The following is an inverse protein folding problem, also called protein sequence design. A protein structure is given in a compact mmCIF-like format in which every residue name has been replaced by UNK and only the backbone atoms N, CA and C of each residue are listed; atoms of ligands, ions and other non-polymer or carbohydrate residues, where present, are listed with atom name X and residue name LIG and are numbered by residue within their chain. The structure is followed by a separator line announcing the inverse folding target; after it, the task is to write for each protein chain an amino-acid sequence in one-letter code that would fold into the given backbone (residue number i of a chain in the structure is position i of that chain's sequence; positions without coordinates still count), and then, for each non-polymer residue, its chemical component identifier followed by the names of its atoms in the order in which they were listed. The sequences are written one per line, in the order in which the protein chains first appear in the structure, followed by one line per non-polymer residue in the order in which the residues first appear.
data_IF_004008185277
#
_entry.id   IF_004008185277
#
_cell.length_a   1.000
_cell.length_b   1.000
_cell.length_c   1.000
_cell.angle_alpha   90.00
_cell.angle_beta   90.00
_cell.angle_gamma   90.00
#
_symmetry.space_group_name_H-M   'P 1'
#
loop_
_entity.id
_entity.type
_entity.pdbx_description
1 polymer ?
#
# COMPACT_ATOMS: atom_id res chain seq x y z
N UNK A 1 13.27 20.23 5.47
CA UNK A 1 13.22 18.78 5.19
C UNK A 1 11.84 19.10 4.64
N UNK A 2 11.57 18.38 2.95
CA UNK A 2 10.44 18.20 2.80
C UNK A 2 9.83 17.24 3.76
N UNK A 3 8.18 17.89 3.51
CA UNK A 3 7.41 17.55 4.89
C UNK A 3 6.94 16.45 4.31
N UNK A 4 6.35 15.92 5.27
CA UNK A 4 5.78 14.74 5.49
C UNK A 4 4.26 14.52 5.80
N UNK A 5 3.13 13.91 5.45
CA UNK A 5 1.80 13.70 5.63
C UNK A 5 1.42 12.11 6.42
N UNK A 6 0.70 11.65 7.20
CA UNK A 6 0.58 10.40 7.81
C UNK A 6 -1.10 10.57 8.16
N UNK A 7 -1.58 9.78 7.16
CA UNK A 7 -3.06 9.15 7.84
C UNK A 7 -3.19 7.94 7.90
N UNK A 8 -4.10 7.48 9.15
CA UNK A 8 -4.49 5.79 9.69
C UNK A 8 -5.99 5.62 9.14
N UNK A 9 -6.36 4.85 8.90
CA UNK A 9 -7.83 4.38 9.14
C UNK A 9 -7.78 3.14 7.99
N UNK A 10 -9.49 3.58 7.35
CA UNK A 10 -9.82 2.62 6.32
C UNK A 10 -9.07 3.40 5.16
N UNK A 11 -8.57 2.42 3.98
CA UNK A 11 -7.69 3.47 2.84
C UNK A 11 -8.26 4.15 2.13
N UNK A 12 -9.53 4.37 2.27
CA UNK A 12 -10.12 5.19 1.31
C UNK A 12 -10.35 7.11 2.19
N UNK A 13 -10.35 6.25 3.58
CA UNK A 13 -10.50 7.82 4.14
C UNK A 13 -8.91 8.05 4.78
N UNK A 14 -7.72 7.25 4.67
CA UNK A 14 -7.04 7.67 5.01
C UNK A 14 -6.21 8.53 3.78
N UNK A 15 -6.31 8.00 2.59
CA UNK A 15 -5.99 8.82 1.77
C UNK A 15 -6.50 10.17 0.83
N UNK A 16 -7.92 9.91 1.56
CA UNK A 16 -8.81 11.52 1.49
C UNK A 16 -7.95 12.53 2.26
N UNK A 17 -8.38 11.79 4.10
CA UNK A 17 -7.22 13.16 4.75
C UNK A 17 -5.96 13.34 4.72
N UNK A 18 -5.58 12.42 4.09
CA UNK A 18 -3.45 12.68 3.28
C UNK A 18 -3.30 13.47 2.19
N UNK A 19 -4.84 13.50 1.66
CA UNK A 19 -4.45 14.66 0.41
C UNK A 19 -5.23 15.96 0.87
N UNK A 20 -6.31 16.08 2.04
CA UNK A 20 -6.52 17.44 2.78
C UNK A 20 -5.27 17.73 3.68
N UNK A 21 -4.65 17.07 4.16
CA UNK A 21 -3.37 17.76 5.21
C UNK A 21 -2.26 18.22 3.93
N UNK A 22 -2.11 17.68 2.89
CA UNK A 22 -1.01 17.94 2.30
C UNK A 22 -1.76 19.42 1.51
N UNK A 23 -2.69 19.54 0.81
CA UNK A 23 -3.65 21.11 0.42
C UNK A 23 -3.45 21.64 1.83
N UNK A 24 -3.95 21.44 2.80
CA UNK A 24 -3.87 22.80 3.78
C UNK A 24 -2.59 22.65 3.95
N UNK A 25 -1.39 22.49 3.39
CA UNK A 25 -0.54 23.20 3.84
C UNK A 25 0.18 23.88 2.56
N UNK A 26 -0.74 23.79 1.51
CA UNK A 26 -0.42 24.11 -0.10
C UNK A 26 0.61 23.75 -0.83
N UNK A 27 0.98 22.40 0.02
CA UNK A 27 1.28 21.63 -1.06
C UNK A 27 0.94 21.11 -2.75
N UNK A 28 2.03 21.91 -3.12
CA UNK A 28 1.48 21.58 -4.74
C UNK A 28 1.64 20.22 -5.41
N UNK A 29 2.63 19.72 -4.93
CA UNK A 29 3.44 17.98 -5.23
C UNK A 29 3.93 17.52 -4.50
N UNK A 30 3.22 16.00 -4.46
CA UNK A 30 3.96 14.65 -3.71
C UNK A 30 4.77 14.07 -4.81
N UNK A 31 6.05 13.44 -3.97
CA UNK A 31 6.93 12.78 -4.61
C UNK A 31 7.12 11.17 -4.25
N UNK A 32 6.46 11.02 -3.35
CA UNK A 32 6.50 9.17 -2.87
C UNK A 32 4.90 9.11 -2.08
N UNK A 33 4.01 8.10 -2.29
CA UNK A 33 3.50 7.70 -1.34
C UNK A 33 3.24 6.26 -0.82
N UNK A 34 3.57 6.29 0.35
CA UNK A 34 3.68 4.48 0.74
C UNK A 34 2.32 4.42 1.56
N UNK A 35 1.98 2.96 1.44
CA UNK A 35 0.46 2.44 2.60
C UNK A 35 1.08 1.19 3.38
N UNK A 36 0.87 1.27 4.27
CA UNK A 36 1.02 -0.02 5.27
C UNK A 36 -0.02 -0.65 5.45
N UNK A 37 -0.15 -2.11 5.17
CA UNK A 37 -1.58 -2.77 5.18
C UNK A 37 -1.08 -4.10 6.12
N UNK A 38 -1.74 -3.78 7.05
CA UNK A 38 -1.87 -5.66 8.25
C UNK A 38 -2.75 -6.74 7.69
N UNK A 39 -3.29 -6.85 7.03
CA UNK A 39 -4.29 -8.14 6.68
C UNK A 39 -3.53 -8.32 5.01
N UNK A 40 -3.22 -9.42 5.25
CA UNK A 40 -2.63 -9.95 4.40
C UNK A 40 -3.25 -10.31 2.99
N UNK A 41 -5.03 -10.62 3.20
CA UNK A 41 -5.78 -10.69 2.09
C UNK A 41 -6.11 -9.21 1.37
N UNK A 42 -6.46 -8.53 2.25
CA UNK A 42 -6.47 -7.09 1.45
C UNK A 42 -5.38 -6.64 0.55
N UNK A 43 -4.05 -6.90 1.49
CA UNK A 43 -2.60 -6.09 0.35
C UNK A 43 -2.90 -7.10 -0.86
N UNK A 44 -3.35 -8.53 -0.65
CA UNK A 44 -2.96 -9.21 -2.33
C UNK A 44 -4.00 -8.71 -3.30
N UNK A 45 -4.98 -8.26 -2.88
CA UNK A 45 -5.86 -7.20 -3.39
C UNK A 45 -5.35 -6.18 -4.40
N UNK A 46 -4.83 -5.18 -3.45
CA UNK A 46 -4.06 -3.97 -3.46
C UNK A 46 -3.38 -4.12 -4.43
N UNK A 47 -2.48 -5.25 -4.43
CA UNK A 47 -0.87 -5.52 -4.96
C UNK A 47 -1.38 -5.28 -6.77
N UNK A 48 -2.39 -5.73 -7.54
CA UNK A 48 -2.63 -5.35 -8.83
C UNK A 48 -3.31 -4.38 -9.04
N UNK A 49 -4.33 -3.48 -7.61
CA UNK A 49 -4.44 -1.80 -8.34
C UNK A 49 -3.02 -1.43 -8.44
N UNK A 50 -2.49 -0.92 -7.32
CA UNK A 50 -1.07 -0.59 -7.16
C UNK A 50 -0.39 -0.98 -8.66
N UNK A 51 -0.30 -2.33 -8.94
CA UNK A 51 0.63 -2.38 -10.21
C UNK A 51 -0.04 -0.97 -11.70
N UNK A 52 -1.50 -1.08 -11.58
CA UNK A 52 -1.76 -0.42 -12.76
C UNK A 52 -1.90 0.92 -12.42
N UNK A 53 -0.99 1.36 -11.82
CA UNK A 53 -0.98 2.98 -11.60
C UNK A 53 0.23 3.05 -12.29
N UNK A 54 0.29 4.38 -13.46
CA UNK A 54 1.48 4.82 -14.41
C UNK A 54 1.94 5.86 -13.71
N UNK A 55 3.15 6.44 -14.37
CA UNK A 55 3.93 7.81 -13.84
C UNK A 55 4.45 7.55 -12.48
N UNK A 56 4.34 6.26 -11.78
CA UNK A 56 5.16 5.64 -10.92
C UNK A 56 5.93 4.84 -10.51
N UNK A 57 7.41 4.59 -9.74
CA UNK A 57 8.03 3.79 -9.96
C UNK A 57 6.88 3.06 -8.62
N UNK A 58 6.95 0.98 -8.17
CA UNK A 58 6.57 0.39 -7.59
C UNK A 58 7.56 -0.39 -7.07
N UNK A 59 7.56 -0.07 -5.50
CA UNK A 59 8.26 -0.93 -4.44
C UNK A 59 7.14 -1.80 -3.69
N UNK A 60 6.87 -3.11 -3.51
CA UNK A 60 6.15 -3.78 -2.52
C UNK A 60 7.59 -4.01 -1.63
N UNK A 61 6.99 -4.16 -0.33
CA UNK A 61 7.42 -4.89 0.78
C UNK A 61 6.68 -5.98 1.32
N UNK A 62 6.99 -7.24 1.50
CA UNK A 62 6.21 -8.03 2.52
C UNK A 62 7.05 -8.87 3.45
N UNK A 63 6.43 -8.32 4.62
CA UNK A 63 7.28 -8.87 5.76
C UNK A 63 6.50 -9.96 7.16
N UNK A 64 6.78 -11.10 7.70
CA UNK A 64 6.00 -12.08 8.52
C UNK A 64 6.37 -13.04 7.52
N UNK A 65 4.86 -13.99 8.21
CA UNK A 65 5.06 -15.02 7.69
C UNK A 65 3.59 -15.93 8.47
N UNK A 66 3.62 -17.35 8.45
CA UNK A 66 2.63 -18.03 9.15
C UNK A 66 2.74 -19.21 10.11
N UNK A 67 2.30 -20.05 11.05
CA UNK A 67 2.29 -20.63 11.84
C UNK A 67 1.35 -22.21 10.96
N UNK A 68 1.44 -23.41 11.13
CA UNK A 68 0.85 -24.26 10.25
C UNK A 68 0.04 -24.79 11.59
N UNK A 69 -1.03 -25.47 11.42
CA UNK A 69 -1.40 -26.36 12.77
C UNK A 69 -0.95 -27.23 13.40
N UNK A 70 0.13 -27.87 12.76
CA UNK A 70 1.09 -28.85 13.23
C UNK A 70 2.10 -28.44 13.96
N UNK A 71 2.61 -26.96 13.86
CA UNK A 71 3.54 -26.17 14.68
C UNK A 71 4.70 -25.92 13.77
N UNK A 72 5.05 -26.07 13.03
CA UNK A 72 5.50 -25.47 11.86
C UNK A 72 5.38 -23.90 11.56
N UNK A 73 6.43 -23.25 11.19
CA UNK A 73 6.92 -21.86 11.56
C UNK A 73 7.20 -21.60 9.66
N UNK A 74 6.41 -20.68 9.01
CA UNK A 74 7.81 -19.55 8.01
C UNK A 74 7.43 -18.22 7.94
N UNK A 75 8.24 -17.85 7.61
CA UNK A 75 9.20 -16.61 7.63
C UNK A 75 9.32 -15.78 6.25
N UNK A 76 9.50 -14.51 6.06
CA UNK A 76 9.71 -14.04 4.72
C UNK A 76 9.94 -12.71 4.87
N UNK A 77 10.96 -11.91 4.42
CA UNK A 77 11.00 -10.93 4.53
C UNK A 77 11.68 -10.57 2.33
N UNK A 78 10.13 -9.57 1.76
CA UNK A 78 10.35 -9.46 0.36
C UNK A 78 10.78 -7.72 0.06
N UNK A 79 11.30 -7.11 -0.29
CA UNK A 79 11.13 -6.15 -1.03
C UNK A 79 11.56 -6.42 -2.71
N UNK A 80 11.01 -5.73 -3.35
CA UNK A 80 10.80 -5.90 -5.01
C UNK A 80 9.51 -4.82 -5.86
N UNK A 81 10.19 -5.17 -7.09
CA UNK A 81 8.82 -4.43 -8.15
C UNK A 81 7.55 -5.45 -7.95
N UNK A 82 6.19 -4.94 -8.10
CA UNK A 82 5.24 -5.37 -7.93
C UNK A 82 4.88 -6.76 -9.15
N UNK A 83 5.90 -6.67 -10.04
CA UNK A 83 6.05 -7.92 -10.87
C UNK A 83 6.16 -8.95 -9.85
N UNK A 84 7.34 -9.06 -9.66
CA UNK A 84 8.01 -10.04 -8.33
C UNK A 84 7.43 -10.20 -7.40
N UNK A 85 6.33 -9.67 -7.12
CA UNK A 85 5.47 -10.15 -5.72
C UNK A 85 4.43 -10.71 -5.87
N UNK A 86 3.99 -10.91 -7.46
CA UNK A 86 2.62 -11.31 -7.79
C UNK A 86 3.06 -13.17 -7.67
N UNK A 87 4.03 -14.02 -7.88
CA UNK A 87 4.04 -14.94 -7.54
C UNK A 87 4.14 -15.59 -6.17
N UNK A 88 4.83 -14.80 -5.36
CA UNK A 88 4.60 -14.36 -3.91
C UNK A 88 3.55 -15.05 -3.24
N UNK A 89 2.74 -14.17 -4.08
CA UNK A 89 0.97 -14.12 -3.71
C UNK A 89 0.53 -15.32 -3.69
N UNK A 90 0.24 -15.57 -5.31
CA UNK A 90 0.09 -16.94 -5.37
C UNK A 90 0.50 -18.45 -4.71
N UNK A 91 1.46 -18.19 -4.33
CA UNK A 91 2.50 -19.22 -3.11
C UNK A 91 1.72 -19.03 -1.84
N UNK A 92 1.43 -17.39 -1.38
CA UNK A 92 1.69 -17.62 -0.19
C UNK A 92 -0.31 -17.89 0.80
N UNK A 93 -1.07 -17.12 -0.59
CA UNK A 93 -2.11 -17.06 -0.13
C UNK A 93 -2.97 -18.62 -0.02
N UNK A 94 -2.62 -19.52 -0.62
CA UNK A 94 -3.53 -20.90 -0.03
C UNK A 94 -2.67 -21.14 1.35
N UNK A 95 -1.69 -20.89 1.46
CA UNK A 95 -0.84 -21.17 2.78
C UNK A 95 -1.62 -20.34 4.16
N UNK A 96 -1.73 -19.05 3.63
CA UNK A 96 -2.39 -18.11 4.94
C UNK A 96 -3.49 -18.88 5.20
N UNK A 97 -4.30 -19.28 4.12
CA UNK A 97 -5.88 -19.43 4.56
C UNK A 97 -5.84 -20.89 5.25
N UNK A 98 -4.72 -21.39 5.32
CA UNK A 98 -5.18 -22.77 6.22
C UNK A 98 -4.24 -22.82 7.25
N UNK A 99 -3.38 -21.55 7.46
CA UNK A 99 -2.88 -21.02 8.55
C UNK A 99 -3.59 -21.75 9.82
N UNK A 100 -2.67 -21.42 11.47
CA UNK A 100 -3.45 -21.36 12.85
C UNK A 100 -3.14 -19.80 13.26
N UNK A 101 -2.01 -19.56 12.81
CA UNK A 101 -1.74 -17.72 12.86
C UNK A 101 -1.11 -17.01 12.05
N UNK A 102 -1.75 -15.93 11.42
CA UNK A 102 -0.72 -15.02 10.28
C UNK A 102 -0.18 -14.03 11.10
N UNK A 103 1.22 -13.80 10.48
CA UNK A 103 1.49 -12.39 10.65
C UNK A 103 1.96 -11.58 9.61
N UNK A 104 2.09 -11.47 8.48
CA UNK A 104 2.30 -11.16 7.53
C UNK A 104 1.31 -9.69 6.69
N UNK A 105 2.51 -8.52 7.39
CA UNK A 105 1.93 -7.12 6.60
C UNK A 105 2.57 -7.07 5.40
N UNK A 106 2.01 -5.85 4.32
CA UNK A 106 2.35 -5.49 2.99
C UNK A 106 2.47 -3.86 3.58
N UNK A 107 3.88 -3.49 2.35
CA UNK A 107 4.24 -1.98 2.18
C UNK A 107 4.00 -2.06 1.10
N UNK A 108 3.99 -0.77 0.52
CA UNK A 108 3.69 -0.31 -1.21
C UNK A 108 3.77 1.29 -1.23
N UNK A 109 5.04 1.29 -1.98
CA UNK A 109 5.93 2.34 -2.31
C UNK A 109 5.29 2.85 -3.66
N UNK A 110 4.95 4.17 -3.71
CA UNK A 110 4.82 4.61 -5.26
C UNK A 110 5.68 5.45 -5.52
N UNK A 111 6.48 6.41 -6.15
CA UNK A 111 7.25 7.01 -6.44
C UNK A 111 7.01 7.45 -7.70
N UNK A 112 6.16 8.87 -7.64
CA UNK A 112 6.39 9.58 -8.67
C UNK A 112 7.44 10.16 -9.32
N UNK A 113 7.33 10.24 -10.44
CA UNK A 113 8.30 10.56 -11.17
C UNK A 113 8.21 12.04 -11.22
N UNK A 114 7.33 12.75 -11.82
CA UNK A 114 6.99 14.17 -12.24
C UNK A 114 6.15 14.72 -10.83
N UNK A 115 6.05 13.80 -9.86
CA UNK A 115 5.33 13.94 -8.43
C UNK A 115 3.65 13.75 -8.61
N UNK A 116 2.77 14.00 -7.75
CA UNK A 116 1.61 13.47 -8.25
C UNK A 116 0.90 15.17 -7.55
N UNK A 117 0.43 15.95 -8.90
CA UNK A 117 -0.26 17.08 -8.37
C UNK A 117 -1.41 17.12 -7.44
N UNK A 118 -1.94 18.02 -6.50
CA UNK A 118 -2.65 18.27 -5.76
C UNK A 118 -3.54 19.05 -5.97
N UNK A 119 -3.43 20.25 -7.28
CA UNK A 119 -4.18 20.47 -7.95
C UNK A 119 -5.12 19.48 -9.04
N UNK A 120 -6.38 20.07 -8.87
CA UNK A 120 -7.24 19.10 -9.75
C UNK A 120 -7.68 17.93 -8.67
N UNK A 121 -7.94 16.41 -10.12
CA UNK A 121 -8.57 15.44 -9.29
C UNK A 121 -7.41 14.28 -9.08
N UNK A 122 -6.54 14.15 -9.86
CA UNK A 122 -5.15 13.50 -9.65
C UNK A 122 -4.89 12.18 -8.39
N UNK A 123 -5.07 13.21 -7.20
CA UNK A 123 -5.38 12.44 -5.80
C UNK A 123 -6.66 11.56 -5.70
N UNK A 124 -8.07 11.91 -5.88
CA UNK A 124 -8.84 11.72 -5.97
C UNK A 124 -9.48 10.35 -6.82
N UNK A 125 -8.65 10.14 -8.17
CA UNK A 125 -8.85 9.16 -8.71
C UNK A 125 -7.40 8.33 -8.44
N UNK A 126 -6.36 8.44 -7.80
CA UNK A 126 -5.45 7.73 -6.93
C UNK A 126 -6.16 6.89 -6.22
N UNK A 127 -7.20 7.86 -5.19
CA UNK A 127 -8.04 6.96 -3.98
C UNK A 127 -9.11 6.12 -4.73
N UNK A 128 -9.81 6.47 -5.49
CA UNK A 128 -10.97 5.37 -6.25
C UNK A 128 -10.16 4.61 -6.87
N UNK A 129 -8.71 4.48 -7.69
CA UNK A 129 -8.73 3.14 -8.30
C UNK A 129 -7.95 2.22 -7.44
N UNK A 130 -7.36 2.79 -5.98
CA UNK A 130 -6.58 2.14 -5.24
C UNK A 130 -7.87 1.23 -4.33
N UNK A 131 -9.16 2.20 -3.77
CA UNK A 131 -9.64 2.10 -2.55
C UNK A 131 -10.95 0.95 -3.39
N UNK A 132 -10.71 0.90 -5.12
CA UNK A 132 -12.40 -0.21 -5.73
C UNK A 132 -11.48 -1.69 -5.38
N UNK A 133 -10.42 -1.61 -5.40
CA UNK A 133 -9.52 -3.24 -5.45
C UNK A 133 -9.41 -3.91 -3.79
N UNK A 134 -9.23 -2.77 -2.86
CA UNK A 134 -9.61 -2.94 -0.97
C UNK A 134 -10.72 -3.29 -1.24
N UNK A 135 -11.11 -4.14 -0.09
CA UNK A 135 -12.26 -4.88 0.31
C UNK A 135 -13.14 -3.81 0.64
N UNK A 136 -12.97 -2.65 0.77
CA UNK A 136 -13.49 -0.65 0.99
C UNK A 136 -13.43 -1.01 2.96
N UNK A 137 -12.69 -2.01 3.43
CA UNK A 137 -12.22 -2.05 5.10
C UNK A 137 -11.19 -1.94 5.49
N UNK A 138 -10.25 -2.18 4.31
CA UNK A 138 -8.62 -2.31 4.72
C UNK A 138 -8.21 -1.48 5.61
N UNK A 139 -7.67 -1.62 7.12
CA UNK A 139 -7.33 -0.37 8.11
C UNK A 139 -5.36 -0.52 6.81
N UNK A 140 -5.25 0.45 7.16
CA UNK A 140 -4.26 0.78 7.01
C UNK A 140 -3.24 1.77 7.18
N UNK A 141 -1.90 2.79 7.44
CA UNK A 141 -1.39 3.44 7.45
C UNK A 141 -0.80 4.04 6.75
N UNK A 142 -0.94 5.36 5.77
CA UNK A 142 -0.46 5.87 4.92
C UNK A 142 0.38 7.07 4.70
N UNK A 143 1.58 7.19 3.91
CA UNK A 143 2.53 8.50 4.24
C UNK A 143 2.83 8.88 3.12
N UNK A 144 2.68 9.98 2.82
CA UNK A 144 3.00 11.22 1.50
C UNK A 144 3.84 12.24 1.68
N UNK A 145 5.02 11.54 1.41
CA UNK A 145 6.15 12.68 1.51
C UNK A 145 6.10 13.97 0.03
N UNK A 146 6.22 15.34 0.49
CA UNK A 146 6.31 16.02 -0.56
C UNK A 146 7.62 16.12 -1.69
N UNK A 147 7.47 16.24 -2.40
CA UNK A 147 8.62 16.30 -3.61
C UNK A 147 9.84 17.12 -3.56
N UNK A 148 11.02 16.82 -2.93
CA UNK A 148 11.85 17.76 -2.80
C UNK A 148 12.24 18.48 -4.23
#
# INVERSE_FOLDING_TARGET
MPGSFTAEGILKEALVRLWEQARTKEVETIGSLTIRMFEAGDAFRLLGAVGAVSGAKKIVTLTGGYETRDGGSFELEFRGPVSDAQPLKEFLEPQLRDASNTTLQAGFELIFAEGLSMQGDAPEKLTERLARFASGAAYVSATAEVKA
#
